data_IF_342927338813
#
_entry.id   IF_342927338813
#
_cell.length_a   1.000
_cell.length_b   1.000
_cell.length_c   1.000
_cell.angle_alpha   90.00
_cell.angle_beta   90.00
_cell.angle_gamma   90.00
#
_symmetry.space_group_name_H-M   'P 1'
#
loop_
_entity.id
_entity.type
_entity.pdbx_description
1 polymer ?
#
# COMPACT_ATOMS: atom_id res chain seq x y z
N UNK A 1 3.06 17.93 -6.11
CA UNK A 1 3.33 16.67 -6.81
C UNK A 1 2.07 15.30 -7.04
N UNK A 2 1.13 15.25 -7.46
CA UNK A 2 0.54 13.63 -7.44
C UNK A 2 0.72 12.65 -8.57
N UNK A 3 0.62 11.75 -8.63
CA UNK A 3 1.31 10.42 -9.55
C UNK A 3 -0.31 9.68 -9.04
N UNK A 4 -0.46 9.43 -10.56
CA UNK A 4 -1.73 8.57 -10.91
C UNK A 4 -1.17 6.99 -12.03
N UNK A 5 -1.40 5.83 -11.30
CA UNK A 5 -1.46 5.23 -12.22
C UNK A 5 -2.88 4.88 -13.33
N UNK A 6 -2.88 4.68 -14.80
CA UNK A 6 -4.14 4.66 -15.66
C UNK A 6 -4.40 3.48 -15.91
N UNK A 7 -2.86 2.34 -16.52
CA UNK A 7 -3.09 1.17 -16.81
C UNK A 7 -2.12 0.48 -16.39
N UNK A 8 -2.00 -0.85 -15.78
CA UNK A 8 -0.75 -1.66 -15.58
C UNK A 8 -0.02 -2.58 -16.76
N UNK A 9 -0.75 -2.50 -17.48
CA UNK A 9 0.05 -3.28 -18.87
C UNK A 9 -0.41 -2.95 -20.46
N UNK A 10 0.82 -2.07 -20.84
CA UNK A 10 1.67 -1.32 -20.24
C UNK A 10 1.32 -0.31 -19.11
N UNK A 11 2.37 -0.24 -18.29
CA UNK A 11 2.06 0.84 -17.60
C UNK A 11 1.92 2.09 -17.63
N UNK A 12 0.97 2.60 -17.22
CA UNK A 12 0.93 4.19 -17.67
C UNK A 12 0.92 4.71 -16.38
N UNK A 13 1.75 6.32 -16.34
CA UNK A 13 1.79 6.95 -15.18
C UNK A 13 1.63 8.58 -15.78
N UNK A 14 0.22 9.02 -14.89
CA UNK A 14 0.62 10.29 -15.23
C UNK A 14 1.26 10.93 -13.77
N UNK A 15 2.50 12.46 -14.25
CA UNK A 15 2.97 12.77 -13.02
C UNK A 15 2.68 14.25 -13.09
N UNK A 16 2.14 14.73 -12.43
CA UNK A 16 1.83 16.10 -12.16
C UNK A 16 2.61 17.06 -11.12
N UNK A 17 3.39 17.91 -11.51
CA UNK A 17 4.11 18.90 -10.31
C UNK A 17 3.40 20.28 -10.94
N UNK A 18 2.86 20.58 -9.55
CA UNK A 18 2.31 21.95 -9.60
C UNK A 18 2.45 22.44 -8.10
N UNK A 19 2.04 23.72 -7.40
CA UNK A 19 2.13 24.59 -6.25
C UNK A 19 1.13 23.82 -5.39
N UNK A 20 1.66 23.85 -3.91
CA UNK A 20 1.61 23.36 -2.94
C UNK A 20 0.16 23.74 -2.48
N UNK A 21 -0.41 25.13 -2.50
CA UNK A 21 -1.27 26.15 -2.46
C UNK A 21 -2.07 25.97 -3.28
N UNK A 22 -2.30 25.07 -4.33
CA UNK A 22 -2.92 25.21 -5.63
C UNK A 22 -4.33 24.12 -5.10
N UNK A 23 -5.23 24.69 -5.85
CA UNK A 23 -6.58 24.24 -5.72
C UNK A 23 -6.68 23.23 -6.84
N UNK A 24 -5.95 23.11 -7.80
CA UNK A 24 -5.58 22.20 -8.57
C UNK A 24 -5.65 20.61 -8.28
N UNK A 25 -5.11 20.52 -7.30
CA UNK A 25 -5.20 18.85 -6.11
C UNK A 25 -6.47 18.20 -6.27
N UNK A 26 -7.72 19.00 -6.15
CA UNK A 26 -9.15 18.75 -6.09
C UNK A 26 -9.47 17.70 -7.49
N UNK A 27 -9.26 18.82 -8.16
CA UNK A 27 -9.68 19.30 -9.73
C UNK A 27 -8.96 17.65 -10.58
N UNK A 28 -8.22 17.53 -10.64
CA UNK A 28 -6.97 16.47 -10.60
C UNK A 28 -7.86 14.95 -9.87
N UNK A 29 -7.75 14.85 -8.89
CA UNK A 29 -8.80 13.93 -8.35
C UNK A 29 -9.62 13.92 -8.89
N UNK A 30 -10.52 14.61 -8.90
CA UNK A 30 -11.70 14.37 -10.23
C UNK A 30 -11.76 13.97 -11.67
N UNK A 31 -10.76 14.26 -12.44
CA UNK A 31 -10.50 14.08 -13.29
C UNK A 31 -9.53 12.41 -13.41
N UNK A 32 -9.18 12.37 -12.65
CA UNK A 32 -8.33 10.81 -12.28
C UNK A 32 -9.33 9.98 -11.62
N UNK A 33 -10.53 10.13 -11.49
CA UNK A 33 -11.60 9.54 -10.64
C UNK A 33 -11.10 8.06 -10.70
N UNK A 34 -10.44 7.56 -12.36
CA UNK A 34 -10.66 5.97 -12.73
C UNK A 34 -8.80 5.39 -12.15
N UNK A 35 -8.51 6.28 -12.15
CA UNK A 35 -7.06 5.83 -11.84
C UNK A 35 -5.93 5.94 -10.56
N UNK A 36 -5.37 5.26 -10.28
CA UNK A 36 -4.81 4.98 -8.90
C UNK A 36 -3.53 5.72 -8.24
N UNK A 37 -4.03 6.88 -7.28
CA UNK A 37 -2.62 7.40 -6.89
C UNK A 37 -2.01 6.89 -6.44
N UNK A 38 -0.86 7.23 -7.03
CA UNK A 38 0.82 6.62 -6.42
C UNK A 38 1.69 7.72 -5.59
N UNK A 39 1.61 7.48 -4.45
CA UNK A 39 2.41 8.14 -3.58
C UNK A 39 4.19 8.19 -3.50
N UNK A 40 4.58 9.41 -4.10
CA UNK A 40 5.85 9.47 -4.13
C UNK A 40 6.32 10.40 -3.41
N UNK A 41 8.07 10.57 -3.28
CA UNK A 41 8.75 11.70 -2.36
C UNK A 41 8.47 13.12 -2.91
N UNK A 42 7.70 13.88 -1.96
CA UNK A 42 7.79 15.23 -3.07
C UNK A 42 10.02 16.08 -2.92
N UNK A 43 9.68 16.51 -4.32
CA UNK A 43 11.12 17.41 -4.22
C UNK A 43 11.56 18.41 -2.88
N UNK A 44 12.77 18.23 -1.98
CA UNK A 44 12.65 18.94 -1.00
C UNK A 44 13.49 20.01 -1.69
N UNK A 45 13.95 20.20 -2.83
CA UNK A 45 14.19 21.89 -3.18
C UNK A 45 12.85 21.96 -3.60
N UNK A 46 12.63 23.65 -3.57
CA UNK A 46 11.55 24.31 -4.31
C UNK A 46 12.13 24.24 -6.06
N UNK A 47 10.62 24.00 -7.20
CA UNK A 47 11.18 23.35 -8.36
C UNK A 47 10.52 25.47 -8.57
N UNK A 48 11.94 25.44 -9.96
CA UNK A 48 11.57 27.13 -10.41
C UNK A 48 10.10 26.91 -11.25
N UNK A 49 9.41 27.69 -10.87
CA UNK A 49 8.68 28.01 -12.13
C UNK A 49 8.65 29.08 -12.80
N UNK A 50 7.84 28.91 -14.20
CA UNK A 50 8.27 29.25 -15.64
C UNK A 50 9.60 28.99 -15.94
N UNK A 51 10.18 27.66 -15.61
CA UNK A 51 11.28 27.05 -16.39
C UNK A 51 10.78 25.47 -17.08
N UNK A 52 11.05 25.49 -18.03
CA UNK A 52 11.26 24.31 -18.93
C UNK A 52 11.71 23.18 -17.54
N UNK A 53 11.30 22.04 -17.57
CA UNK A 53 11.49 20.73 -16.96
C UNK A 53 11.57 19.64 -17.98
N UNK A 54 12.54 18.61 -18.04
CA UNK A 54 12.42 17.17 -18.71
C UNK A 54 11.93 16.12 -17.43
N UNK A 55 11.04 15.25 -17.75
CA UNK A 55 11.10 13.93 -16.56
C UNK A 55 12.27 12.93 -17.61
N UNK A 56 12.78 12.37 -16.95
CA UNK A 56 13.84 11.59 -17.37
C UNK A 56 12.99 10.05 -16.42
N UNK A 57 13.10 8.54 -17.22
CA UNK A 57 12.44 7.24 -16.90
C UNK A 57 12.96 6.32 -17.51
N UNK A 58 14.52 5.68 -17.25
CA UNK A 58 14.67 4.78 -17.94
C UNK A 58 13.63 3.60 -18.37
N UNK A 59 13.87 3.27 -19.79
CA UNK A 59 13.31 2.33 -20.24
C UNK A 59 11.68 2.48 -20.41
N UNK A 60 11.30 4.21 -20.10
CA UNK A 60 9.93 4.15 -20.55
C UNK A 60 10.00 5.20 -21.80
N UNK A 61 8.71 5.58 -22.27
CA UNK A 61 8.42 6.59 -23.00
C UNK A 61 7.68 7.52 -22.31
N UNK A 62 8.46 8.97 -22.25
CA UNK A 62 8.06 9.62 -21.55
C UNK A 62 7.50 11.02 -23.11
N UNK A 63 6.28 11.47 -22.65
CA UNK A 63 5.48 12.36 -23.69
C UNK A 63 4.78 13.47 -22.65
N UNK A 64 4.74 14.70 -22.32
CA UNK A 64 5.93 15.57 -23.74
C UNK A 64 7.37 15.12 -23.08
N UNK A 65 8.10 15.61 -23.65
CA UNK A 65 10.16 15.51 -23.40
C UNK A 65 9.84 16.61 -21.93
N UNK A 66 9.74 17.60 -22.12
CA UNK A 66 9.73 18.91 -21.38
C UNK A 66 8.44 19.60 -21.34
N UNK A 67 7.75 19.72 -20.22
CA UNK A 67 6.96 20.53 -19.65
C UNK A 67 7.32 22.04 -18.78
N UNK A 68 6.67 23.32 -19.26
CA UNK A 68 7.07 24.49 -18.27
C UNK A 68 5.87 24.80 -17.19
N UNK A 69 6.30 24.31 -16.09
CA UNK A 69 5.57 24.51 -14.41
C UNK A 69 5.24 25.61 -14.59
N UNK A 70 3.58 25.99 -14.35
CA UNK A 70 3.22 27.13 -14.15
C UNK A 70 2.24 26.48 -13.22
N UNK A 71 1.74 27.81 -13.06
CA UNK A 71 0.68 28.41 -11.72
C UNK A 71 -0.63 28.73 -12.15
N UNK A 72 -0.44 29.54 -13.24
CA UNK A 72 -1.72 30.45 -13.48
C UNK A 72 -2.53 29.84 -14.40
N UNK A 73 -1.89 28.40 -14.87
CA UNK A 73 -2.67 27.34 -15.42
C UNK A 73 -2.53 26.22 -15.36
N UNK A 74 -3.90 25.22 -15.64
CA UNK A 74 -4.05 24.06 -15.46
C UNK A 74 -2.80 23.08 -15.33
N UNK A 75 -2.04 22.34 -14.77
CA UNK A 75 -0.95 21.92 -14.43
C UNK A 75 -0.92 20.60 -15.53
N UNK A 76 0.25 20.79 -16.54
CA UNK A 76 0.54 19.57 -17.32
C UNK A 76 1.19 18.66 -16.63
N UNK A 77 0.87 17.58 -17.38
CA UNK A 77 1.70 15.85 -16.87
C UNK A 77 2.64 15.62 -17.99
N UNK A 78 3.25 14.87 -16.89
CA UNK A 78 4.33 13.61 -18.15
C UNK A 78 3.42 12.15 -18.07
N UNK A 79 3.27 12.01 -18.74
CA UNK A 79 2.17 10.76 -19.51
C UNK A 79 3.60 9.72 -19.70
N UNK A 80 4.22 8.90 -18.77
CA UNK A 80 4.99 7.82 -18.36
C UNK A 80 4.60 6.56 -19.32
N UNK A 81 4.57 6.31 -20.06
CA UNK A 81 4.29 4.55 -20.29
C UNK A 81 5.73 3.80 -20.14
N UNK A 82 5.82 2.76 -19.65
CA UNK A 82 6.83 1.83 -18.93
C UNK A 82 6.06 0.11 -19.49
N UNK A 83 7.14 -0.32 -20.30
CA UNK A 83 6.83 -1.91 -20.74
C UNK A 83 7.07 -3.07 -19.78
N UNK A 84 7.58 -2.75 -18.63
CA UNK A 84 8.03 -3.78 -17.93
C UNK A 84 7.77 -3.08 -16.07
N UNK A 85 7.18 -4.21 -15.28
CA UNK A 85 6.47 -4.13 -13.95
C UNK A 85 7.51 -4.27 -13.04
N UNK A 86 8.71 -3.64 -13.17
CA UNK A 86 9.90 -3.19 -11.75
C UNK A 86 9.77 -1.83 -11.75
N UNK A 87 10.67 -1.42 -10.94
CA UNK A 87 10.75 -0.36 -10.07
C UNK A 87 11.06 0.88 -11.10
N UNK A 88 10.14 2.04 -11.16
CA UNK A 88 10.47 2.65 -12.19
C UNK A 88 11.08 4.08 -11.16
N UNK A 89 12.13 4.30 -11.69
CA UNK A 89 13.00 5.25 -11.29
C UNK A 89 12.69 6.81 -12.17
N UNK A 90 12.41 7.67 -11.39
CA UNK A 90 12.27 9.09 -11.96
C UNK A 90 12.96 9.98 -11.77
N UNK A 91 13.75 10.88 -12.57
CA UNK A 91 14.51 12.15 -12.69
C UNK A 91 14.04 12.59 -13.02
N UNK A 92 13.43 14.18 -12.32
CA UNK A 92 12.92 15.62 -13.19
C UNK A 92 14.50 16.29 -13.47
N UNK A 93 14.71 16.69 -14.97
CA UNK A 93 15.65 17.96 -14.64
C UNK A 93 14.93 19.02 -15.29
N UNK A 94 15.66 20.39 -14.48
CA UNK A 94 15.53 21.35 -15.19
C UNK A 94 16.13 21.38 -16.61
N UNK A 95 15.57 21.60 -18.00
CA UNK A 95 16.44 21.69 -19.78
C UNK A 95 17.34 22.59 -20.04
N UNK A 96 17.59 24.12 -18.60
CA UNK A 96 18.18 24.81 -18.69
C UNK A 96 19.89 24.62 -18.28
N UNK A 97 19.80 24.08 -17.03
CA UNK A 97 21.30 23.84 -16.25
C UNK A 97 21.86 21.98 -16.44
N UNK A 98 20.48 21.15 -16.84
CA UNK A 98 20.60 20.02 -16.57
C UNK A 98 20.76 19.40 -15.39
N UNK A 99 20.52 19.94 -14.50
CA UNK A 99 20.37 19.87 -12.93
C UNK A 99 18.93 19.04 -12.66
N UNK A 100 19.63 17.72 -12.12
CA UNK A 100 18.47 17.33 -11.03
C UNK A 100 17.88 17.74 -10.39
N UNK A 101 16.63 18.33 -10.26
CA UNK A 101 16.24 19.07 -9.59
C UNK A 101 15.11 18.14 -8.14
N UNK A 102 14.81 16.53 -8.81
CA UNK A 102 13.64 15.31 -8.08
C UNK A 102 14.27 14.45 -8.73
N UNK A 103 14.06 13.45 -8.00
CA UNK A 103 14.13 11.66 -8.05
C UNK A 103 13.35 11.02 -7.07
N UNK A 104 12.59 10.25 -7.70
CA UNK A 104 11.87 9.16 -6.97
C UNK A 104 12.06 8.20 -8.01
N UNK A 105 11.55 6.64 -6.87
CA UNK A 105 11.18 5.75 -6.94
C UNK A 105 10.22 5.04 -7.23
N UNK A 106 9.25 5.05 -8.09
CA UNK A 106 7.76 4.28 -8.05
C UNK A 106 8.66 2.37 -7.41
N UNK A 107 8.21 1.32 -7.01
CA UNK A 107 8.82 0.51 -6.37
C UNK A 107 7.59 -0.57 -7.33
N UNK A 108 7.99 -1.60 -7.78
CA UNK A 108 7.18 -2.94 -8.21
C UNK A 108 5.72 -2.99 -7.17
N UNK A 109 6.52 -2.86 -5.80
CA UNK A 109 4.85 -3.69 -4.80
C UNK A 109 3.95 -2.39 -4.98
N UNK A 110 4.22 -1.09 -5.35
CA UNK A 110 3.32 -0.01 -5.44
C UNK A 110 2.58 -0.33 -6.55
N UNK A 111 3.01 -0.92 -7.67
CA UNK A 111 2.42 -1.07 -8.31
C UNK A 111 1.39 -2.24 -9.03
N UNK A 112 2.09 -2.97 -8.38
CA UNK A 112 1.44 -4.16 -7.46
C UNK A 112 -0.03 -4.21 -6.93
N UNK A 113 0.39 -3.53 -6.07
CA UNK A 113 -0.83 -3.17 -5.26
C UNK A 113 -2.68 -3.40 -5.74
N UNK A 114 -3.63 -3.97 -5.32
CA UNK A 114 -4.66 -3.90 -5.48
C UNK A 114 -5.26 -2.66 -5.90
N UNK A 115 -6.18 -2.14 -7.03
CA UNK A 115 -7.35 -0.78 -6.33
C UNK A 115 -8.36 -0.85 -5.27
N UNK A 116 -8.48 -1.49 -4.68
CA UNK A 116 -9.52 -2.39 -3.43
C UNK A 116 -8.82 -1.50 -2.20
N UNK A 117 -7.32 -1.60 -2.25
CA UNK A 117 -6.89 -1.18 -1.16
C UNK A 117 -6.12 0.23 -0.49
N UNK A 118 -6.67 0.86 -2.23
CA UNK A 118 -6.49 2.49 -1.78
C UNK A 118 -7.23 3.35 -0.96
N UNK A 119 -8.53 2.25 -0.80
CA UNK A 119 -8.87 3.49 0.28
C UNK A 119 -9.29 3.19 0.85
N UNK A 120 -8.64 1.96 2.19
CA UNK A 120 -8.64 2.19 3.06
C UNK A 120 -7.37 2.94 3.83
N UNK A 121 -6.62 3.31 3.37
CA UNK A 121 -6.02 4.41 3.76
C UNK A 121 -6.05 5.87 3.84
N UNK A 122 -7.39 6.18 3.39
CA UNK A 122 -7.78 7.50 3.41
C UNK A 122 -8.98 7.97 4.32
N UNK A 123 -8.52 7.26 5.70
CA UNK A 123 -9.89 7.62 7.01
C UNK A 123 -8.53 7.73 8.25
N UNK A 124 -7.70 7.72 8.14
CA UNK A 124 -6.78 8.52 9.44
C UNK A 124 -6.04 9.05 9.31
N UNK A 125 -6.09 10.56 8.42
CA UNK A 125 -5.35 11.47 8.67
C UNK A 125 -5.45 12.04 10.47
N UNK A 126 -4.80 11.51 11.25
CA UNK A 126 -4.26 12.21 12.97
C UNK A 126 -3.31 11.30 13.66
N UNK A 127 -2.03 11.23 13.37
CA UNK A 127 -0.80 10.93 14.56
C UNK A 127 0.17 10.71 14.14
N UNK A 128 1.06 11.62 14.51
CA UNK A 128 2.68 10.60 14.17
C UNK A 128 3.03 9.61 14.81
N UNK A 129 3.96 8.55 14.82
CA UNK A 129 5.19 8.12 15.77
C UNK A 129 4.34 6.35 15.95
N UNK A 130 4.93 5.72 14.97
CA UNK A 130 5.46 4.08 15.64
C UNK A 130 5.84 3.79 14.52
N UNK A 131 7.55 3.19 14.66
CA UNK A 131 8.46 2.47 13.83
C UNK A 131 8.31 1.23 13.93
N UNK A 132 7.64 0.74 12.83
CA UNK A 132 8.19 -1.05 13.15
C UNK A 132 7.32 -1.61 11.56
N UNK A 133 8.51 -2.08 11.02
CA UNK A 133 7.79 -3.02 9.63
C UNK A 133 6.57 -3.87 9.18
N UNK A 134 5.81 -2.97 8.58
CA UNK A 134 4.57 -3.71 7.60
C UNK A 134 5.31 -4.65 6.42
N UNK A 135 6.05 -5.49 7.06
CA UNK A 135 6.15 -6.57 6.08
C UNK A 135 5.42 -6.77 5.37
N UNK A 136 5.51 -5.93 4.33
CA UNK A 136 4.42 -6.89 3.27
C UNK A 136 4.41 -8.52 2.54
N UNK A 137 4.63 -9.32 3.20
CA UNK A 137 4.40 -10.45 2.26
C UNK A 137 3.18 -10.91 2.69
N UNK A 138 2.89 -11.74 1.01
CA UNK A 138 1.21 -12.07 1.16
C UNK A 138 0.34 -13.13 2.51
N UNK A 139 -0.22 -12.43 3.45
CA UNK A 139 -0.58 -12.78 4.65
C UNK A 139 -1.37 -14.14 4.83
N UNK A 140 -2.28 -14.08 2.99
CA UNK A 140 -2.93 -15.78 2.74
C UNK A 140 -1.88 -16.48 2.67
N UNK A 141 -0.98 -16.15 1.95
CA UNK A 141 0.00 -17.47 1.54
C UNK A 141 0.94 -17.54 3.08
N UNK A 142 1.01 -16.93 3.72
CA UNK A 142 1.56 -16.89 5.53
C UNK A 142 0.69 -17.88 6.20
N UNK A 143 -0.49 -17.88 6.28
CA UNK A 143 -1.36 -18.30 7.01
C UNK A 143 -1.68 -20.32 6.45
N UNK A 144 -1.52 -20.14 5.17
CA UNK A 144 -1.99 -21.77 4.50
C UNK A 144 -0.27 -22.20 4.71
N UNK A 145 0.81 -21.28 4.75
CA UNK A 145 1.87 -21.69 5.52
C UNK A 145 2.62 -22.62 7.16
N UNK A 146 1.60 -21.42 7.67
CA UNK A 146 2.13 -20.80 9.49
C UNK A 146 0.73 -21.27 10.24
N UNK A 147 -0.20 -21.78 9.63
CA UNK A 147 -1.50 -21.80 10.22
C UNK A 147 -1.39 -22.93 11.62
N UNK A 148 -0.60 -24.23 11.61
CA UNK A 148 0.22 -25.09 12.47
C UNK A 148 0.90 -24.72 13.34
N UNK A 149 1.73 -23.86 13.44
CA UNK A 149 2.61 -23.11 13.97
C UNK A 149 1.85 -21.85 14.54
N UNK A 150 1.01 -21.19 14.15
CA UNK A 150 -0.02 -20.17 14.92
C UNK A 150 -0.73 -20.77 16.58
N UNK A 151 -1.11 -22.01 15.31
CA UNK A 151 -2.20 -23.05 16.91
C UNK A 151 -0.88 -23.00 17.89
N UNK A 152 -0.03 -22.80 18.27
CA UNK A 152 0.84 -23.40 19.17
C UNK A 152 1.92 -21.77 19.76
N UNK A 153 2.09 -20.62 19.02
CA UNK A 153 2.59 -19.81 19.34
C UNK A 153 1.72 -18.15 19.86
N UNK A 154 0.76 -18.61 19.68
CA UNK A 154 -0.80 -17.79 20.42
C UNK A 154 -1.13 -18.11 21.51
N UNK A 155 -0.78 -17.40 22.45
CA UNK A 155 -1.00 -17.38 23.86
C UNK A 155 -2.40 -16.93 23.95
N UNK A 156 -2.43 -15.55 23.54
CA UNK A 156 -3.77 -14.48 23.86
C UNK A 156 -5.12 -15.17 22.91
N UNK A 157 -5.52 -16.21 22.91
CA UNK A 157 -6.48 -16.47 22.11
C UNK A 157 -7.64 -15.84 22.48
N UNK A 158 -8.17 -15.26 23.62
CA UNK A 158 -9.85 -14.51 23.96
C UNK A 158 -9.77 -12.95 23.14
N UNK A 159 -8.43 -12.72 23.59
CA UNK A 159 -8.62 -11.13 22.79
C UNK A 159 -8.63 -11.25 21.19
N UNK A 160 -8.13 -12.29 20.52
CA UNK A 160 -8.50 -12.93 19.21
C UNK A 160 -9.60 -12.99 18.65
N UNK A 161 -10.30 -13.62 19.88
CA UNK A 161 -11.09 -14.14 19.80
C UNK A 161 -12.66 -12.83 19.76
N UNK A 162 -12.43 -12.20 20.43
CA UNK A 162 -12.74 -10.71 20.49
C UNK A 162 -12.96 -9.46 19.33
N UNK A 163 -11.73 -9.84 19.09
CA UNK A 163 -11.73 -8.75 17.73
C UNK A 163 -11.90 -9.51 16.36
N UNK A 164 -11.91 -11.16 16.38
CA UNK A 164 -12.92 -11.30 15.42
C UNK A 164 -14.59 -11.61 15.31
N UNK A 165 -15.00 -11.41 16.78
CA UNK A 165 -16.46 -11.27 17.01
C UNK A 165 -16.52 -9.78 16.61
N UNK A 166 -15.82 -9.21 16.61
CA UNK A 166 -16.00 -7.43 16.79
C UNK A 166 -16.27 -7.02 15.45
N UNK A 167 -15.15 -7.96 14.37
CA UNK A 167 -15.06 -7.86 12.74
C UNK A 167 -16.18 -8.97 11.89
N UNK A 168 -16.94 -9.61 13.14
CA UNK A 168 -17.83 -10.68 12.44
C UNK A 168 -17.75 -11.33 11.73
N UNK A 169 -15.79 -11.91 11.93
CA UNK A 169 -15.09 -13.11 11.37
C UNK A 169 -16.64 -14.50 12.07
N UNK A 170 -16.61 -14.42 13.14
CA UNK A 170 -17.12 -15.61 14.04
C UNK A 170 -17.97 -14.77 14.37
N UNK A 171 -19.31 -15.97 14.74
CA UNK A 171 -20.37 -16.31 15.35
C UNK A 171 -20.13 -16.64 16.85
N UNK A 172 -21.20 -15.56 17.51
CA UNK A 172 -21.58 -15.67 19.02
C UNK A 172 -21.69 -17.01 19.76
N UNK A 173 -21.84 -18.28 18.91
CA UNK A 173 -22.08 -19.53 19.19
C UNK A 173 -20.59 -20.07 19.48
N UNK A 174 -19.56 -19.68 18.18
CA UNK A 174 -18.12 -20.14 17.95
C UNK A 174 -17.52 -19.33 19.04
N UNK A 175 -17.54 -18.01 19.46
CA UNK A 175 -17.15 -17.30 20.14
C UNK A 175 -16.90 -17.64 21.58
N UNK A 176 -18.24 -18.46 22.18
CA UNK A 176 -18.66 -19.27 23.09
C UNK A 176 -18.13 -20.12 23.14
N UNK A 177 -17.92 -21.06 22.70
CA UNK A 177 -16.93 -22.42 22.13
C UNK A 177 -15.44 -21.91 22.64
N UNK A 178 -15.50 -20.71 21.96
CA UNK A 178 -13.19 -20.85 22.44
C UNK A 178 -12.97 -20.05 23.54
N UNK A 179 -13.80 -19.22 24.17
CA UNK A 179 -13.58 -18.59 25.15
C UNK A 179 -14.10 -19.24 26.82
N UNK A 180 -14.72 -20.87 25.97
CA UNK A 180 -14.95 -21.51 27.14
C UNK A 180 -14.04 -21.58 28.20
N UNK A 181 -14.03 -22.03 29.27
CA UNK A 181 -12.95 -21.68 30.67
C UNK A 181 -12.06 -23.33 30.75
N UNK A 182 -12.99 -24.24 30.03
CA UNK A 182 -12.54 -25.83 30.38
C UNK A 182 -11.58 -25.53 28.45
N UNK A 183 -11.32 -24.60 27.68
CA UNK A 183 -10.98 -24.72 26.42
C UNK A 183 -9.56 -24.46 26.67
N UNK A 184 -8.82 -25.25 25.83
CA UNK A 184 -7.60 -25.10 25.84
C UNK A 184 -7.05 -24.19 24.68
N UNK A 185 -5.85 -23.31 25.05
CA UNK A 185 -5.63 -22.16 23.93
C UNK A 185 -5.12 -22.90 22.75
N UNK A 186 -4.78 -24.07 22.42
CA UNK A 186 -4.28 -24.48 21.02
C UNK A 186 -5.43 -24.98 20.57
N UNK A 187 -6.52 -25.75 21.56
CA UNK A 187 -8.14 -26.40 21.15
C UNK A 187 -8.73 -25.27 20.34
N UNK A 188 -8.90 -24.09 20.95
CA UNK A 188 -9.41 -23.01 20.52
C UNK A 188 -8.68 -22.51 19.79
N UNK A 189 -7.65 -21.74 19.51
CA UNK A 189 -6.93 -21.50 18.05
C UNK A 189 -7.15 -22.40 16.89
N UNK A 190 -7.22 -23.97 16.90
CA UNK A 190 -7.05 -24.65 15.99
C UNK A 190 -8.59 -24.39 15.10
N UNK A 191 -9.65 -23.94 16.35
CA UNK A 191 -11.08 -24.22 15.83
C UNK A 191 -11.21 -22.62 15.18
N UNK A 192 -10.52 -21.98 15.24
CA UNK A 192 -10.43 -20.48 14.63
C UNK A 192 -9.24 -20.81 13.26
N UNK A 193 -8.19 -21.44 13.44
CA UNK A 193 -7.64 -21.74 12.34
C UNK A 193 -8.52 -22.32 11.02
N UNK A 194 -9.34 -23.24 11.52
CA UNK A 194 -10.16 -24.08 10.66
C UNK A 194 -11.39 -23.25 10.00
N UNK A 195 -11.85 -22.13 10.91
CA UNK A 195 -13.21 -21.45 10.05
C UNK A 195 -12.15 -20.45 9.08
N UNK A 196 -10.92 -19.97 9.46
CA UNK A 196 -10.25 -18.78 8.85
C UNK A 196 -9.80 -19.48 7.55
N UNK A 197 -9.40 -21.08 7.45
CA UNK A 197 -8.65 -21.98 6.27
C UNK A 197 -10.39 -21.95 5.55
N UNK A 198 -11.56 -22.22 6.08
CA UNK A 198 -12.92 -22.39 4.80
C UNK A 198 -13.37 -21.14 5.09
N UNK A 199 -12.74 -19.66 5.33
CA UNK A 199 -13.65 -18.96 5.05
C UNK A 199 -12.78 -17.99 3.02
N UNK A 200 -12.79 -17.03 2.76
CA UNK A 200 -12.35 -16.20 2.10
C UNK A 200 -10.80 -15.66 2.26
N UNK A 201 -9.94 -15.39 0.75
CA UNK A 201 -8.89 -14.79 1.58
C UNK A 201 -8.87 -13.78 1.86
N UNK A 202 -9.51 -12.62 1.83
CA UNK A 202 -10.14 -11.70 3.12
C UNK A 202 -10.26 -12.21 4.49
N UNK A 203 -10.79 -13.24 4.84
CA UNK A 203 -10.96 -13.44 6.06
C UNK A 203 -9.55 -14.20 6.69
N UNK A 204 -8.56 -14.75 6.02
CA UNK A 204 -7.44 -15.16 6.23
C UNK A 204 -6.30 -14.20 6.23
N UNK A 205 -6.44 -12.92 5.37
CA UNK A 205 -6.06 -11.27 5.37
C UNK A 205 -6.16 -10.88 6.42
N UNK A 206 -7.65 -10.74 6.91
CA UNK A 206 -7.89 -10.18 7.98
C UNK A 206 -6.95 -10.82 9.69
N UNK A 207 -7.53 -12.18 9.59
CA UNK A 207 -6.65 -12.94 10.70
C UNK A 207 -5.30 -12.56 11.14
N UNK A 208 -4.93 -12.47 10.15
CA UNK A 208 -3.43 -12.51 9.98
C UNK A 208 -3.05 -10.74 10.58
N UNK A 209 -3.87 -10.07 10.17
CA UNK A 209 -3.63 -8.73 10.57
C UNK A 209 -4.09 -8.14 12.12
N UNK A 210 -4.84 -9.32 12.23
CA UNK A 210 -5.58 -9.14 14.44
C UNK A 210 -4.47 -9.58 14.81
N UNK A 211 -3.75 -10.93 14.05
CA UNK A 211 -2.34 -11.24 14.91
C UNK A 211 -1.45 -10.48 15.11
N UNK A 212 -1.08 -9.40 13.97
CA UNK A 212 0.13 -8.45 14.00
C UNK A 212 0.02 -7.68 14.99
N UNK A 213 -1.73 -7.20 15.00
CA UNK A 213 -2.14 -6.23 15.97
C UNK A 213 -2.10 -6.85 17.47
N UNK A 214 -2.01 -7.94 17.86
CA UNK A 214 -2.07 -8.37 19.15
C UNK A 214 -0.64 -8.48 19.48
N UNK A 215 0.17 -9.27 18.34
CA UNK A 215 1.77 -9.72 18.39
C UNK A 215 2.57 -9.28 17.54
N UNK A 216 2.63 -8.43 16.92
CA UNK A 216 3.63 -7.72 16.22
C UNK A 216 5.05 -8.41 16.02
N UNK A 217 5.66 -9.03 17.18
CA UNK A 217 6.65 -9.90 17.52
C UNK A 217 6.33 -11.34 16.80
N UNK A 218 5.07 -11.82 16.33
CA UNK A 218 4.57 -13.33 16.02
C UNK A 218 5.57 -13.80 14.56
N UNK A 219 5.89 -12.39 13.70
CA UNK A 219 6.82 -13.01 12.42
C UNK A 219 7.91 -13.14 12.88
N UNK A 220 8.66 -12.69 14.01
CA UNK A 220 10.32 -13.24 14.43
C UNK A 220 10.29 -14.49 14.93
N UNK A 221 9.11 -15.34 14.99
CA UNK A 221 8.63 -16.99 15.61
C UNK A 221 8.52 -17.46 14.41
N UNK A 222 8.01 -17.40 13.31
CA UNK A 222 7.49 -17.90 12.49
C UNK A 222 8.69 -17.83 10.83
N UNK A 223 8.72 -18.88 10.66
CA UNK A 223 9.45 -18.53 8.77
C UNK A 223 8.61 -17.93 8.11
N UNK A 224 9.23 -17.05 7.55
CA UNK A 224 8.88 -15.96 6.54
C UNK A 224 8.85 -16.92 5.39
N UNK A 225 7.65 -16.62 4.32
CA UNK A 225 8.14 -17.69 2.92
C UNK A 225 9.11 -17.19 2.64
N UNK A 226 10.34 -18.07 1.92
CA UNK A 226 11.34 -17.97 1.43
C UNK A 226 10.78 -17.30 -0.32
N UNK A 227 11.46 -16.24 -0.73
CA UNK A 227 10.81 -15.41 -2.40
C UNK A 227 11.11 -16.89 -3.33
#
# INVERSE_FOLDING_TARGET
>A
LLIFMTQKNPIILHVYFFPSDSLFKEKIKTEEKQSHPIKCSRPETPLRMMKQHSLEVPGASVQPEAIKLRGDIEPNFFQVKHPVVNDIKMSLSRVDDQKSVWTATVWKELINMHPNRAETLFQTGQNQNTPQSAVNFDKVQFFDRNWCALIKSVENVNNIADNLLQKQIIHEELYSEITHPTSTSEASMRKICSIVRKGSDTVKEMFISILLEEDPNLLNHLPLPDS
#
